data_IF_294414470732
#
_entry.id   IF_294414470732
#
_cell.length_a   1.000
_cell.length_b   1.000
_cell.length_c   1.000
_cell.angle_alpha   90.00
_cell.angle_beta   90.00
_cell.angle_gamma   90.00
#
_symmetry.space_group_name_H-M   'P 1'
#
loop_
_entity.id
_entity.type
_entity.pdbx_description
1 polymer ?
#
# COMPACT_ATOMS: atom_id res chain seq x y z
N UNK A 1 4.58 -23.28 16.77
CA UNK A 1 4.02 -21.98 15.48
C UNK A 1 4.44 -20.90 15.89
N UNK A 2 5.43 -20.37 15.07
CA UNK A 2 6.17 -19.08 14.76
C UNK A 2 4.99 -18.31 14.06
N UNK A 3 4.31 -17.28 15.15
CA UNK A 3 3.19 -16.96 14.84
C UNK A 3 3.83 -16.08 13.12
N UNK A 4 3.08 -16.05 11.79
CA UNK A 4 3.60 -15.00 11.14
C UNK A 4 3.92 -13.88 11.38
N UNK A 5 5.12 -12.80 11.19
CA UNK A 5 5.02 -11.39 11.28
C UNK A 5 4.02 -10.34 10.55
N UNK A 6 3.58 -9.97 11.43
CA UNK A 6 2.29 -9.19 10.64
C UNK A 6 3.23 -8.07 9.55
N UNK A 7 3.06 -7.78 8.51
CA UNK A 7 3.25 -6.71 7.53
C UNK A 7 2.75 -6.29 6.35
N UNK A 8 3.02 -4.84 5.91
CA UNK A 8 1.73 -4.24 4.99
C UNK A 8 3.02 -3.48 4.07
N UNK A 9 2.66 -3.21 2.58
CA UNK A 9 3.33 -2.25 1.52
C UNK A 9 2.12 -1.98 0.91
N UNK A 10 2.59 -0.75 0.35
CA UNK A 10 1.55 -0.10 -0.50
C UNK A 10 2.67 0.25 -1.45
N UNK A 11 2.36 -0.38 -2.81
CA UNK A 11 3.04 0.01 -4.20
C UNK A 11 2.24 0.77 -5.01
N UNK A 12 3.22 2.29 -5.48
CA UNK A 12 2.42 2.65 -5.94
C UNK A 12 3.04 2.68 -7.50
N UNK A 13 2.19 2.83 -8.60
CA UNK A 13 2.56 2.87 -9.90
C UNK A 13 2.80 4.10 -10.49
N UNK A 14 3.85 4.96 -9.86
CA UNK A 14 4.58 6.19 -10.22
C UNK A 14 5.87 6.22 -9.71
N UNK A 15 6.84 7.14 -9.97
CA UNK A 15 8.27 7.16 -9.10
C UNK A 15 7.55 7.86 -8.08
N UNK A 16 8.75 8.38 -7.18
CA UNK A 16 8.61 8.68 -5.49
C UNK A 16 8.81 10.34 -5.50
N UNK A 17 8.62 10.52 -6.64
CA UNK A 17 8.83 12.44 -6.80
C UNK A 17 6.92 12.71 -6.77
N UNK A 18 6.57 11.67 -7.51
CA UNK A 18 4.89 12.28 -7.99
C UNK A 18 4.44 11.30 -6.77
N UNK A 19 4.84 10.65 -6.17
CA UNK A 19 3.99 9.60 -5.08
C UNK A 19 4.06 10.77 -3.71
N UNK A 20 5.02 11.31 -3.52
CA UNK A 20 5.30 11.90 -2.15
C UNK A 20 4.04 13.02 -1.89
N UNK A 21 3.60 14.11 -2.61
CA UNK A 21 2.87 14.79 -1.93
C UNK A 21 1.50 14.12 -1.78
N UNK A 22 1.33 13.08 -2.55
CA UNK A 22 0.13 12.54 -2.05
C UNK A 22 0.13 11.46 -0.40
N UNK A 23 1.22 11.30 -0.67
CA UNK A 23 1.50 10.21 0.78
C UNK A 23 1.46 11.03 1.94
N UNK A 24 2.19 12.33 2.02
CA UNK A 24 1.93 13.35 2.82
C UNK A 24 0.54 13.78 3.16
N UNK A 25 -0.64 13.44 2.37
CA UNK A 25 -1.96 13.54 3.04
C UNK A 25 -2.56 12.29 3.66
N UNK A 26 -1.65 10.98 3.87
CA UNK A 26 -2.08 10.14 5.02
C UNK A 26 -1.64 10.19 6.32
N UNK A 27 -1.50 11.24 6.09
CA UNK A 27 -0.54 11.97 7.75
C UNK A 27 -0.46 10.55 8.66
N UNK A 28 0.58 9.57 8.09
CA UNK A 28 1.17 8.60 8.51
C UNK A 28 2.63 8.62 8.37
N UNK A 29 3.61 8.27 9.21
CA UNK A 29 4.72 8.31 8.80
C UNK A 29 5.45 7.17 8.19
N UNK A 30 5.58 7.39 6.50
CA UNK A 30 6.18 6.57 6.11
C UNK A 30 7.37 6.35 5.36
N UNK A 31 8.15 5.00 5.12
CA UNK A 31 9.49 5.31 3.93
C UNK A 31 9.02 5.34 2.49
N UNK A 32 9.21 6.16 1.67
CA UNK A 32 8.86 5.75 0.43
C UNK A 32 10.32 5.49 -0.37
N UNK A 33 10.27 4.04 -1.36
CA UNK A 33 11.43 3.96 -2.03
C UNK A 33 11.09 3.66 -3.16
N UNK A 34 12.02 4.05 -4.28
CA UNK A 34 12.12 3.48 -5.81
C UNK A 34 12.22 2.05 -5.92
N UNK A 35 10.94 1.29 -6.24
CA UNK A 35 10.63 -0.41 -6.66
C UNK A 35 10.29 -0.72 -8.09
N UNK A 36 11.60 0.14 -9.03
CA UNK A 36 11.23 0.15 -10.60
C UNK A 36 11.15 1.61 -11.12
N UNK A 37 11.67 1.93 -12.34
CA UNK A 37 11.12 2.91 -12.68
C UNK A 37 9.98 3.48 -12.81
N UNK A 38 8.74 2.78 -13.40
CA UNK A 38 7.55 3.23 -12.86
C UNK A 38 6.72 2.86 -11.78
N UNK A 39 6.99 2.49 -10.30
CA UNK A 39 6.88 1.69 -9.43
C UNK A 39 7.91 2.15 -8.06
N UNK A 40 6.99 2.66 -7.12
CA UNK A 40 7.44 3.11 -5.77
C UNK A 40 6.83 2.12 -4.92
N UNK A 41 7.42 2.61 -3.49
CA UNK A 41 6.47 1.38 -2.69
C UNK A 41 7.33 2.22 -1.22
N UNK A 42 5.64 2.63 -0.51
CA UNK A 42 5.39 2.88 0.60
C UNK A 42 5.49 1.33 2.11
N UNK A 43 6.44 2.24 2.82
CA UNK A 43 6.53 1.14 4.02
C UNK A 43 5.79 2.01 5.31
N UNK A 44 5.00 1.71 5.98
CA UNK A 44 4.62 1.97 7.38
C UNK A 44 5.93 2.33 8.18
N UNK A 45 5.70 3.44 8.83
CA UNK A 45 6.72 3.14 9.67
C UNK A 45 5.83 2.91 11.06
N UNK A 46 4.79 3.26 11.38
CA UNK A 46 3.79 3.18 12.72
C UNK A 46 2.84 1.47 12.29
N UNK A 47 2.91 1.09 13.28
CA UNK A 47 1.29 -0.36 13.09
C UNK A 47 0.21 0.24 13.65
N UNK A 48 -0.16 1.24 13.09
CA UNK A 48 -1.85 1.63 13.08
C UNK A 48 -2.59 -0.05 13.77
N UNK A 49 -2.78 -0.87 12.97
CA UNK A 49 -3.37 -2.12 13.27
C UNK A 49 -2.69 -2.91 14.35
N UNK A 50 -1.71 -2.60 15.00
CA UNK A 50 -1.28 -2.83 16.28
C UNK A 50 -2.01 -1.86 17.46
N UNK A 51 -2.58 -0.75 17.30
CA UNK A 51 -2.88 0.40 18.06
C UNK A 51 -4.30 0.42 18.65
N UNK A 52 -4.59 -0.59 18.69
CA UNK A 52 -5.74 -0.80 19.84
C UNK A 52 -5.43 -0.93 21.13
N UNK A 53 -5.94 -0.03 22.59
CA UNK A 53 -6.07 0.47 23.66
C UNK A 53 -6.92 -0.89 24.43
N UNK A 54 -6.83 -1.72 25.28
CA UNK A 54 -7.63 -2.39 26.10
C UNK A 54 -9.40 -2.50 26.06
N UNK A 55 -9.62 -1.34 25.35
CA UNK A 55 -10.80 -0.88 25.03
C UNK A 55 -11.48 -0.98 23.63
N UNK A 56 -10.52 -0.55 22.41
CA UNK A 56 -10.79 -0.32 21.28
C UNK A 56 -9.80 -1.94 20.59
N UNK A 57 -10.78 -2.55 19.95
CA UNK A 57 -10.15 -3.52 19.20
C UNK A 57 -9.21 -2.55 18.09
N UNK A 58 -8.35 -3.64 17.86
CA UNK A 58 -7.63 -2.87 16.47
C UNK A 58 -7.68 -3.40 15.34
N UNK A 59 -7.83 -2.25 14.49
CA UNK A 59 -8.08 -2.31 13.16
C UNK A 59 -7.62 -2.73 12.29
N UNK A 60 -8.09 -4.06 11.42
CA UNK A 60 -7.25 -4.91 10.91
C UNK A 60 -6.67 -4.63 9.74
N UNK A 61 -5.39 -5.08 9.66
CA UNK A 61 -4.14 -4.78 8.39
C UNK A 61 -5.08 -4.33 7.08
N UNK A 62 -5.98 -5.38 6.67
CA UNK A 62 -6.16 -5.47 4.95
C UNK A 62 -7.14 -3.62 5.04
N UNK A 63 -7.54 -3.64 6.39
CA UNK A 63 -8.66 -2.28 5.90
C UNK A 63 -7.94 -0.88 6.22
N UNK A 64 -6.96 -0.83 7.19
CA UNK A 64 -6.26 0.39 7.19
C UNK A 64 -5.54 0.33 5.68
N UNK A 65 -4.84 -0.59 5.21
CA UNK A 65 -4.16 -0.68 4.13
C UNK A 65 -4.98 -0.33 2.81
N UNK A 66 -6.18 -0.79 2.73
CA UNK A 66 -7.38 -0.66 1.71
C UNK A 66 -7.59 0.83 1.85
N UNK A 67 -7.73 1.20 2.96
CA UNK A 67 -8.48 2.97 3.33
C UNK A 67 -7.24 4.07 2.83
N UNK A 68 -5.68 3.32 2.57
CA UNK A 68 -4.98 4.31 1.97
C UNK A 68 -4.70 4.30 0.61
N UNK A 69 -4.35 2.88 0.59
CA UNK A 69 -4.92 3.05 -0.99
C UNK A 69 -5.90 3.24 -2.15
N UNK A 70 -6.79 3.50 -1.46
CA UNK A 70 -8.05 4.34 -1.84
C UNK A 70 -7.71 5.59 -1.70
N UNK A 71 -7.39 6.20 -0.40
CA UNK A 71 -6.97 7.92 -0.29
C UNK A 71 -6.14 8.19 -1.37
N UNK A 72 -4.98 7.56 -1.42
CA UNK A 72 -3.56 7.65 -3.02
C UNK A 72 -4.52 7.55 -3.92
N UNK A 73 -4.99 6.43 -4.56
CA UNK A 73 -5.42 6.48 -5.65
C UNK A 73 -6.95 7.46 -6.56
N UNK A 74 -7.53 8.06 -5.36
CA UNK A 74 -8.60 8.77 -5.76
C UNK A 74 -7.76 10.36 -6.00
N UNK A 75 -6.91 10.60 -5.23
CA UNK A 75 -5.93 11.69 -5.57
C UNK A 75 -5.36 11.63 -6.76
N UNK A 76 -4.84 10.57 -7.66
CA UNK A 76 -3.98 10.17 -8.75
C UNK A 76 -4.64 9.67 -9.79
N UNK A 77 -4.00 9.54 -11.00
CA UNK A 77 -4.69 9.24 -12.25
C UNK A 77 -3.75 7.51 -12.61
N UNK A 78 -2.78 6.64 -11.50
CA UNK A 78 -2.26 6.15 -11.37
C UNK A 78 -2.63 4.73 -10.67
N UNK A 79 -2.91 3.44 -10.67
CA UNK A 79 -3.21 2.39 -9.48
C UNK A 79 -2.24 2.64 -8.29
N UNK A 80 -2.64 2.13 -7.03
CA UNK A 80 -2.10 1.52 -5.69
C UNK A 80 -2.69 0.37 -5.32
N UNK A 81 -1.63 -0.31 -5.25
CA UNK A 81 -1.83 -2.04 -4.56
C UNK A 81 -1.50 -1.79 -2.85
N UNK A 82 -2.19 -2.30 -2.28
CA UNK A 82 -1.87 -2.43 -1.09
C UNK A 82 -1.69 -4.06 -0.66
N UNK A 83 -0.36 -4.44 -0.33
CA UNK A 83 -0.01 -5.66 0.10
C UNK A 83 -0.17 -5.69 1.69
N UNK A 84 -0.55 -6.79 2.16
CA UNK A 84 -0.62 -7.00 3.66
C UNK A 84 -0.49 -8.20 3.97
N UNK A 85 -0.02 -8.69 5.15
CA UNK A 85 0.18 -10.41 6.02
C UNK A 85 -0.35 -9.97 7.23
N UNK A 86 -1.18 -11.40 7.76
CA UNK A 86 -0.85 -11.31 9.49
C UNK A 86 -0.26 -12.71 9.70
N UNK A 87 -0.99 -12.92 11.01
CA UNK A 87 -1.09 -14.69 10.93
C UNK A 87 -1.76 -15.58 10.89
N UNK A 88 -2.70 -14.84 10.44
CA UNK A 88 -3.96 -16.14 9.79
C UNK A 88 -4.43 -15.97 8.43
N UNK A 89 -4.26 -15.29 7.52
CA UNK A 89 -4.38 -14.47 6.43
C UNK A 89 -3.10 -13.56 5.73
N UNK A 90 -3.06 -13.53 4.17
CA UNK A 90 -2.08 -12.58 3.68
C UNK A 90 -3.27 -12.25 2.14
N UNK A 91 -2.76 -10.88 1.86
CA UNK A 91 -3.63 -10.49 0.32
C UNK A 91 -3.61 -8.89 0.13
N UNK A 92 -4.21 -8.56 -1.09
CA UNK A 92 -3.97 -7.42 -1.90
C UNK A 92 -5.46 -7.13 -1.93
N UNK A 93 -5.05 -5.49 -1.77
CA UNK A 93 -6.30 -4.42 -2.51
C UNK A 93 -5.82 -3.83 -3.30
N UNK A 94 -6.40 -3.41 -4.56
CA UNK A 94 -6.26 -2.54 -5.84
C UNK A 94 -6.86 -1.43 -5.77
N UNK A 95 -6.42 -0.16 -5.57
CA UNK A 95 -7.12 0.80 -5.62
C UNK A 95 -6.68 2.03 -7.02
N UNK A 96 -7.86 2.39 -7.57
CA UNK A 96 -7.77 2.81 -8.93
C UNK A 96 -8.62 4.12 -9.36
N UNK A 97 -8.16 5.48 -9.24
CA UNK A 97 -9.26 6.65 -9.16
C UNK A 97 -10.46 6.16 -8.28
N UNK A 98 -12.17 6.53 -8.53
CA UNK A 98 -12.91 6.38 -7.95
C UNK A 98 -13.81 4.96 -8.27
N UNK A 99 -12.73 3.83 -9.10
CA UNK A 99 -13.63 2.81 -9.27
C UNK A 99 -13.38 1.99 -7.71
N UNK A 100 -14.43 0.85 -7.99
CA UNK A 100 -14.51 0.02 -7.41
C UNK A 100 -13.50 -0.80 -6.70
N UNK A 101 -12.44 -1.02 -5.12
CA UNK A 101 -11.64 -1.96 -5.21
C UNK A 101 -11.53 -3.25 -5.86
N UNK A 102 -10.93 -3.74 -5.78
CA UNK A 102 -10.40 -5.34 -6.11
C UNK A 102 -9.31 -5.94 -5.55
N UNK A 103 -9.56 -6.93 -4.76
CA UNK A 103 -8.59 -7.77 -3.75
C UNK A 103 -8.58 -9.23 -3.92
N UNK A 104 -7.79 -9.45 -3.11
CA UNK A 104 -8.00 -10.97 -3.33
C UNK A 104 -7.37 -11.72 -1.87
N UNK A 105 -7.48 -12.53 -0.99
CA UNK A 105 -7.15 -12.81 0.45
C UNK A 105 -6.51 -14.32 0.08
N UNK A 106 -5.62 -14.88 0.94
CA UNK A 106 -5.32 -16.64 1.06
C UNK A 106 -5.42 -16.56 2.74
N UNK A 107 -5.74 -17.69 3.37
CA UNK A 107 -5.66 -17.92 4.76
C UNK A 107 -4.16 -18.43 4.95
N UNK A 108 -3.42 -18.96 5.59
CA UNK A 108 -1.89 -18.85 6.11
C UNK A 108 -1.04 -19.90 5.50
N UNK A 109 -2.28 -20.75 5.16
CA UNK A 109 -2.12 -22.17 4.52
C UNK A 109 -1.96 -22.18 2.97
N UNK A 110 -2.41 -20.92 2.22
CA UNK A 110 -2.59 -20.65 0.84
C UNK A 110 -4.17 -20.51 0.33
N UNK A 111 -5.15 -21.20 1.57
CA UNK A 111 -6.50 -21.44 0.88
C UNK A 111 -7.01 -20.03 0.77
N UNK A 112 -7.48 -20.28 -1.24
CA UNK A 112 -7.87 -18.86 -1.56
C UNK A 112 -9.43 -18.56 -0.98
N UNK A 113 -9.27 -17.69 -0.44
CA UNK A 113 -11.00 -16.58 -0.17
C UNK A 113 -11.49 -16.02 -1.09
N UNK A 114 -10.87 -15.69 -2.09
CA UNK A 114 -11.37 -14.52 -3.07
C UNK A 114 -12.23 -15.02 -4.23
N UNK A 115 -12.80 -13.65 -4.80
CA UNK A 115 -13.50 -14.72 -6.11
C UNK A 115 -12.53 -14.27 -7.13
N UNK A 116 -12.79 -15.48 -8.21
CA UNK A 116 -11.70 -15.77 -9.23
C UNK A 116 -11.79 -14.64 -10.04
N UNK A 117 -12.74 -14.11 -10.47
CA UNK A 117 -13.05 -12.47 -11.31
C UNK A 117 -11.91 -11.68 -10.61
N UNK A 118 -11.84 -11.63 -9.76
CA UNK A 118 -11.42 -10.31 -9.31
C UNK A 118 -9.46 -10.17 -9.62
N UNK A 119 -8.89 -11.68 -10.10
CA UNK A 119 -8.04 -11.53 -10.75
C UNK A 119 -7.84 -11.00 -12.09
N UNK A 120 -8.60 -11.37 -12.74
CA UNK A 120 -9.16 -10.81 -14.13
C UNK A 120 -9.54 -9.74 -14.49
N UNK A 121 -9.77 -8.80 -13.42
CA UNK A 121 -10.06 -7.73 -12.92
C UNK A 121 -8.93 -6.87 -12.43
N UNK A 122 -8.10 -7.66 -11.78
CA UNK A 122 -7.12 -7.00 -11.28
C UNK A 122 -5.72 -6.64 -12.57
N UNK A 123 -5.80 -7.95 -13.12
CA UNK A 123 -4.98 -8.02 -14.62
C UNK A 123 -5.05 -6.75 -15.74
N UNK A 124 -6.53 -6.25 -15.64
CA UNK A 124 -6.63 -5.41 -17.00
C UNK A 124 -6.80 -3.97 -16.40
N UNK A 125 -6.82 -3.87 -15.16
CA UNK A 125 -6.49 -2.37 -14.16
C UNK A 125 -5.12 -2.30 -14.29
N UNK A 126 -4.35 -2.75 -14.22
CA UNK A 126 -2.92 -2.93 -14.83
C UNK A 126 -2.19 -3.24 -16.13
N UNK A 127 -3.03 -3.11 -16.82
CA UNK A 127 -2.89 -3.55 -17.88
C UNK A 127 -1.72 -4.59 -18.51
N UNK A 128 -2.04 -5.88 -17.87
CA UNK A 128 -0.98 -7.03 -17.66
C UNK A 128 -1.62 -7.46 -18.87
N UNK A 129 -1.12 -8.74 -19.77
CA UNK A 129 -1.23 -9.34 -20.90
C UNK A 129 -2.16 -9.87 -20.17
N UNK A 130 -3.37 -10.10 -21.42
CA UNK A 130 -4.90 -10.59 -20.92
C UNK A 130 -4.77 -12.23 -20.97
N UNK A 131 -3.42 -12.75 -21.36
CA UNK A 131 -3.05 -14.23 -21.79
C UNK A 131 -2.31 -14.74 -20.87
N UNK A 132 -1.20 -14.24 -21.22
CA UNK A 132 0.48 -14.75 -19.47
C UNK A 132 0.08 -14.57 -18.93
N UNK A 133 -0.13 -13.54 -18.76
CA UNK A 133 0.06 -12.80 -16.83
C UNK A 133 -1.79 -13.28 -16.04
N UNK A 134 -2.67 -13.16 -16.85
CA UNK A 134 -4.01 -13.73 -16.23
C UNK A 134 -3.57 -15.14 -16.09
N UNK A 135 -3.21 -15.78 -16.74
CA UNK A 135 -3.20 -17.29 -16.66
C UNK A 135 -2.33 -17.56 -15.13
N UNK A 136 -0.82 -16.90 -15.56
CA UNK A 136 -0.15 -17.18 -14.12
C UNK A 136 -1.04 -16.58 -12.69
N UNK A 137 -2.18 -15.41 -12.93
CA UNK A 137 -2.72 -15.18 -12.02
C UNK A 137 -4.22 -15.84 -11.42
N UNK A 138 -4.15 -17.09 -12.63
CA UNK A 138 -5.60 -17.50 -11.97
C UNK A 138 -4.64 -19.28 -11.55
N UNK A 139 -3.65 -19.21 -11.88
CA UNK A 139 -2.91 -20.48 -11.07
C UNK A 139 -2.27 -19.88 -9.40
N UNK A 140 -2.59 -19.06 -8.92
CA UNK A 140 -2.72 -18.47 -7.72
C UNK A 140 -3.74 -18.52 -6.93
N UNK A 141 -5.05 -18.62 -7.63
CA UNK A 141 -6.03 -19.06 -7.33
C UNK A 141 -6.61 -20.55 -7.15
N UNK A 142 -5.57 -21.51 -7.41
CA UNK A 142 -5.94 -22.94 -7.38
C UNK A 142 -5.34 -23.64 -5.83
N UNK A 143 -6.19 -24.09 -5.41
CA UNK A 143 -5.86 -25.29 -4.14
C UNK A 143 -4.20 -26.10 -4.68
N UNK A 144 -3.71 -25.55 -3.51
CA UNK A 144 -2.23 -26.18 -3.84
C UNK A 144 -1.70 -26.62 -2.15
N UNK A 145 -1.51 -27.35 -1.66
CA UNK A 145 -0.92 -27.50 -0.13
C UNK A 145 -0.17 -27.47 0.29
N UNK A 146 0.95 -27.09 -0.74
CA UNK A 146 3.01 -26.92 -1.05
C UNK A 146 3.01 -25.21 -0.71
N UNK A 147 2.10 -24.32 -0.97
CA UNK A 147 1.99 -23.27 -1.39
C UNK A 147 1.31 -21.96 -0.43
N UNK A 148 1.95 -21.48 0.87
CA UNK A 148 0.92 -20.70 1.47
C UNK A 148 1.07 -19.42 1.05
N UNK A 149 0.45 -18.24 2.31
CA UNK A 149 -0.30 -17.45 1.32
C UNK A 149 1.18 -16.19 1.22
N UNK A 150 2.04 -16.67 1.54
CA UNK A 150 3.60 -15.39 1.26
C UNK A 150 3.79 -16.34 -0.09
N UNK A 151 4.22 -17.37 -0.47
CA UNK A 151 4.63 -18.05 -1.31
C UNK A 151 2.80 -17.26 -2.31
N UNK A 152 2.40 -16.99 -2.10
CA UNK A 152 1.03 -17.22 -3.43
C UNK A 152 1.43 -15.14 -3.35
N UNK A 153 2.00 -14.43 -2.27
CA UNK A 153 2.51 -13.01 -2.38
C UNK A 153 3.34 -12.75 -3.46
N UNK A 154 4.27 -13.62 -2.82
CA UNK A 154 5.48 -13.72 -3.87
C UNK A 154 4.88 -14.11 -5.09
N UNK A 155 4.57 -14.93 -6.04
CA UNK A 155 3.95 -15.37 -6.64
C UNK A 155 3.54 -13.47 -7.28
N UNK A 156 2.90 -13.52 -6.87
CA UNK A 156 1.72 -12.16 -7.24
C UNK A 156 2.95 -11.48 -7.73
N UNK A 157 4.14 -10.89 -6.84
CA UNK A 157 4.95 -10.25 -7.29
C UNK A 157 5.49 -10.26 -8.22
N UNK A 158 6.12 -11.75 -8.63
CA UNK A 158 6.86 -12.28 -10.01
C UNK A 158 5.87 -12.07 -11.08
N UNK A 159 4.76 -12.23 -10.99
CA UNK A 159 3.59 -11.46 -12.43
C UNK A 159 4.49 -10.19 -12.52
N UNK A 160 4.22 -8.88 -11.65
CA UNK A 160 4.01 -7.65 -11.41
C UNK A 160 5.76 -7.35 -12.14
N UNK A 161 6.67 -8.08 -11.84
CA UNK A 161 8.00 -7.53 -12.63
C UNK A 161 8.10 -7.34 -14.17
N UNK A 162 7.01 -8.39 -14.75
CA UNK A 162 6.53 -7.71 -16.46
C UNK A 162 6.27 -6.44 -16.63
N UNK A 163 5.44 -5.41 -15.24
CA UNK A 163 5.54 -4.45 -15.85
C UNK A 163 6.12 -3.38 -15.28
N UNK A 164 8.10 -3.71 -15.06
CA UNK A 164 8.50 -3.18 -14.75
C UNK A 164 8.93 -2.90 -12.74
N UNK A 165 8.11 -3.70 -12.16
CA UNK A 165 8.03 -3.59 -10.62
C UNK A 165 9.25 -4.33 -10.50
N UNK A 166 10.54 -3.44 -9.75
CA UNK A 166 11.41 -4.42 -9.20
C UNK A 166 11.32 -3.78 -7.87
N UNK A 167 10.99 -4.89 -6.65
CA UNK A 167 11.11 -4.81 -5.67
C UNK A 167 12.63 -4.37 -5.09
N UNK A 168 13.01 -3.57 -3.93
CA UNK A 168 14.24 -3.32 -3.21
C UNK A 168 14.38 -4.96 -2.61
N UNK A 169 15.68 -5.58 -2.16
CA UNK A 169 15.89 -6.80 -1.61
C UNK A 169 15.60 -6.59 -0.26
N UNK A 170 14.72 -7.59 0.28
CA UNK A 170 13.91 -7.35 1.19
C UNK A 170 12.56 -6.81 1.96
N UNK A 171 12.47 -6.36 1.09
CA UNK A 171 10.80 -5.48 1.01
C UNK A 171 9.78 -7.05 0.64
N UNK A 172 10.09 -7.91 0.79
CA UNK A 172 9.55 -9.16 0.61
C UNK A 172 7.96 -9.22 1.77
N UNK A 173 6.85 -10.08 1.21
CA UNK A 173 5.76 -10.37 1.46
C UNK A 173 6.54 -11.53 3.05
N UNK A 174 5.64 -11.49 4.03
CA UNK A 174 6.18 -11.96 5.58
C UNK A 174 6.96 -12.05 6.03
N UNK A 175 7.91 -10.64 5.74
CA UNK A 175 8.80 -9.48 6.68
C UNK A 175 7.40 -9.10 7.88
N UNK A 176 8.32 -9.08 9.06
CA UNK A 176 7.82 -8.45 9.90
C UNK A 176 7.82 -6.73 9.30
N UNK A 177 6.81 -5.75 9.86
CA UNK A 177 6.65 -4.69 9.92
C UNK A 177 8.43 -3.42 10.24
N UNK A 178 8.66 -4.70 11.35
CA UNK A 178 10.37 -3.74 11.58
C UNK A 178 10.97 -3.80 11.01
N UNK A 179 11.00 -5.12 10.23
CA UNK A 179 12.30 -5.65 9.11
C UNK A 179 12.02 -4.83 7.73
N UNK A 180 10.61 -4.66 7.43
CA UNK A 180 10.60 -3.81 6.01
C UNK A 180 11.13 -2.26 6.31
N UNK A 181 10.64 -1.93 7.73
CA UNK A 181 11.04 -0.39 8.24
C UNK A 181 12.33 -0.31 8.20
N UNK A 182 13.17 -1.32 8.53
CA UNK A 182 14.65 -1.32 8.48
C UNK A 182 15.03 -1.51 7.32
N UNK A 183 14.90 -2.30 6.32
CA UNK A 183 15.47 -2.58 5.34
C UNK A 183 15.16 -1.12 4.34
N UNK A 184 13.26 -0.52 4.54
CA UNK A 184 13.50 0.55 3.46
C UNK A 184 14.78 2.06 4.19
N UNK A 185 14.53 2.03 5.58
CA UNK A 185 15.31 3.33 5.92
C UNK A 185 16.86 3.14 5.50
N UNK A 186 17.71 1.53 5.23
CA UNK A 186 19.00 1.92 4.84
C UNK A 186 19.11 2.28 2.99
N UNK A 187 17.74 1.94 2.49
CA UNK A 187 17.85 2.13 0.93
C UNK A 187 18.89 3.44 0.49
N UNK A 188 19.05 3.83 -0.90
CA UNK A 188 19.88 4.73 -1.56
C UNK A 188 19.38 6.28 -1.80
N UNK A 189 18.08 5.96 -2.24
CA UNK A 189 17.19 6.78 -2.49
C UNK A 189 15.76 6.47 -1.73
N UNK A 190 16.15 6.89 0.34
CA UNK A 190 14.86 6.68 0.73
C UNK A 190 14.46 7.75 1.14
N UNK A 191 13.08 8.46 1.20
CA UNK A 191 12.68 9.07 1.29
C UNK A 191 11.48 9.29 2.48
N UNK A 192 11.88 9.97 3.22
CA UNK A 192 10.26 9.79 4.43
C UNK A 192 9.61 10.93 4.37
N UNK A 193 8.59 10.17 3.96
CA UNK A 193 6.83 10.94 4.48
C UNK A 193 6.84 11.41 6.15
N UNK A 194 7.07 12.62 6.43
CA UNK A 194 6.93 13.00 7.79
C UNK A 194 5.69 13.89 7.62
N UNK A 195 4.71 14.03 8.75
CA UNK A 195 3.91 14.82 8.75
C UNK A 195 4.07 16.03 9.14
N UNK A 196 4.65 17.23 8.11
CA UNK A 196 4.79 18.38 8.89
C UNK A 196 3.77 18.74 9.89
N UNK A 197 3.54 18.70 10.67
CA UNK A 197 2.23 19.26 12.06
C UNK A 197 1.60 20.17 11.54
N UNK A 198 0.56 19.97 12.20
CA UNK A 198 -0.01 21.29 12.05
C UNK A 198 0.16 22.67 11.91
N UNK A 199 1.11 22.60 12.59
CA UNK A 199 1.44 24.01 12.98
C UNK A 199 2.46 24.93 11.53
N UNK A 200 2.86 24.14 10.94
CA UNK A 200 3.14 24.80 9.65
C UNK A 200 2.26 24.68 8.46
N UNK A 201 1.10 23.94 8.49
CA UNK A 201 -0.22 24.24 7.60
C UNK A 201 -0.79 25.56 8.07
N UNK A 202 -1.27 25.71 9.52
CA UNK A 202 -1.85 27.20 10.29
C UNK A 202 -0.96 28.46 9.94
N UNK A 203 0.42 28.03 9.64
CA UNK A 203 1.60 28.99 9.50
C UNK A 203 1.58 29.24 8.06
N UNK A 204 1.56 28.31 7.10
CA UNK A 204 1.35 29.23 5.71
C UNK A 204 -0.28 29.47 5.67
N UNK A 205 -1.27 29.25 6.23
CA UNK A 205 -2.70 29.78 6.21
C UNK A 205 -2.53 30.97 6.91
N UNK A 206 -1.90 31.20 8.02
CA UNK A 206 -1.77 33.12 8.72
C UNK A 206 -1.25 33.57 7.87
N UNK A 207 0.19 33.09 7.21
CA UNK A 207 0.67 34.07 6.70
C UNK A 207 -0.07 34.71 5.23
N UNK A 208 -0.72 33.67 4.56
CA UNK A 208 -1.76 33.90 3.63
C UNK A 208 -2.51 34.71 3.82
N UNK A 209 -3.35 34.92 4.64
CA UNK A 209 -4.51 35.56 5.52
C UNK A 209 -3.84 36.83 5.80
N UNK A 210 -2.30 37.22 6.15
CA UNK A 210 -1.98 38.48 6.95
C UNK A 210 -1.39 39.02 5.44
N UNK A 211 -1.07 38.45 4.11
CA UNK A 211 -0.59 38.60 3.07
C UNK A 211 -1.87 39.25 1.94
N UNK A 212 -3.09 39.00 2.28
CA UNK A 212 -3.75 39.28 1.97
C UNK A 212 -4.87 40.53 2.36
N UNK A 213 -4.68 41.56 1.00
CA UNK A 213 -5.49 42.84 1.51
C UNK A 213 -6.90 42.73 1.12
N UNK A 214 -7.87 41.98 1.94
CA UNK A 214 -8.97 42.48 2.46
C UNK A 214 -9.55 42.53 3.39
N UNK A 215 -10.10 43.76 4.00
CA UNK A 215 -10.30 44.40 4.83
C UNK A 215 -11.81 43.25 5.62
N UNK A 216 -11.40 43.88 7.00
CA UNK A 216 -12.76 42.78 7.82
C UNK A 216 -14.03 43.47 8.10
N UNK A 217 -14.77 42.49 7.25
CA UNK A 217 -15.99 42.23 7.93
C UNK A 217 -16.45 41.61 9.59
N UNK A 218 -16.90 41.94 10.26
CA UNK A 218 -16.78 41.71 11.48
C UNK A 218 -18.63 42.34 11.89
N UNK A 219 -19.28 41.69 12.40
CA UNK A 219 -20.70 41.88 12.96
C UNK A 219 -22.17 42.17 12.29
N UNK A 220 -22.87 41.03 11.81
CA UNK A 220 -24.66 41.30 12.19
C UNK A 220 -25.32 40.24 12.75
#
# INVERSE_FOLDING_TARGET
MNATPTGALLLCRADPETVRPLAHLLREQMLLVRAGAEWSVLVPEGKPWRAGGAEQDAEPVDRVLGGWATALAVGSTWPVLALWWDADRAGYTLAAGFRRTVGYVWLTDGTPVGEDEAMRTFAARLGLDPVLDVQALEALTRPDPETDAEARLRGLLAVLTGTGLALPAGLSPGESADRLRSVAAVQRQVDRVEWAGWRDAVRVELDAVESSRVGPWVRG
#
